data_IF_471345900172
#
_entry.id   IF_471345900172
#
_cell.length_a   1.000
_cell.length_b   1.000
_cell.length_c   1.000
_cell.angle_alpha   90.00
_cell.angle_beta   90.00
_cell.angle_gamma   90.00
#
_symmetry.space_group_name_H-M   'P 1'
#
loop_
_entity.id
_entity.type
_entity.pdbx_description
1 polymer ?
#
# COMPACT_ATOMS: atom_id res chain seq x y z
N UNK A 1 -4.08 -26.32 -21.99
CA UNK A 1 -5.08 -27.13 -20.82
C UNK A 1 -4.65 -25.85 -19.51
N UNK A 2 -5.74 -25.33 -18.92
CA UNK A 2 -5.27 -24.83 -17.86
C UNK A 2 -4.35 -25.19 -16.67
N UNK A 3 -3.45 -24.19 -16.44
CA UNK A 3 -2.61 -24.25 -15.14
C UNK A 3 -3.30 -23.46 -14.31
N UNK A 4 -3.59 -24.54 -12.93
CA UNK A 4 -4.13 -24.09 -11.61
C UNK A 4 -2.76 -23.12 -10.70
N UNK A 5 -2.60 -22.22 -10.59
CA UNK A 5 -1.32 -22.10 -9.07
C UNK A 5 -2.01 -22.06 -7.73
N UNK A 6 -1.91 -22.49 -6.56
CA UNK A 6 -1.65 -22.58 -5.50
C UNK A 6 -0.85 -22.11 -4.40
N UNK A 7 -0.80 -21.04 -4.22
CA UNK A 7 0.49 -20.33 -3.18
C UNK A 7 0.02 -20.74 -1.56
N UNK A 8 0.88 -21.95 -1.07
CA UNK A 8 0.94 -21.72 0.18
C UNK A 8 2.07 -21.50 0.83
N UNK A 9 2.43 -20.24 0.85
CA UNK A 9 3.11 -19.91 2.16
C UNK A 9 2.93 -19.71 3.54
N UNK A 10 4.15 -20.96 4.40
CA UNK A 10 4.48 -21.11 5.46
C UNK A 10 3.92 -19.95 6.90
N UNK A 11 4.09 -18.78 6.06
CA UNK A 11 3.97 -17.83 7.16
C UNK A 11 2.84 -16.86 6.09
N UNK A 12 1.44 -17.41 5.84
CA UNK A 12 0.36 -17.14 5.12
C UNK A 12 -0.33 -15.68 6.44
N UNK A 13 -0.34 -16.50 7.11
CA UNK A 13 -0.70 -15.53 8.80
C UNK A 13 -0.17 -14.29 8.44
N UNK A 14 1.46 -13.80 8.26
CA UNK A 14 1.75 -13.39 8.54
C UNK A 14 2.02 -12.03 7.03
N UNK A 15 1.82 -13.10 5.99
CA UNK A 15 2.06 -12.15 4.77
C UNK A 15 1.61 -10.86 4.75
N UNK A 16 0.55 -10.39 4.93
CA UNK A 16 -0.10 -8.97 5.12
C UNK A 16 0.51 -8.24 5.83
N UNK A 17 1.09 -8.60 7.14
CA UNK A 17 2.12 -7.46 7.47
C UNK A 17 3.62 -7.88 7.44
N UNK A 18 4.06 -8.70 6.69
CA UNK A 18 5.52 -8.91 5.86
C UNK A 18 5.36 -7.51 4.83
N UNK A 19 4.45 -7.94 4.22
CA UNK A 19 3.94 -7.11 2.64
C UNK A 19 4.03 -5.47 3.02
N UNK A 20 2.94 -5.16 3.86
CA UNK A 20 2.59 -3.68 4.62
C UNK A 20 3.83 -3.21 5.17
N UNK A 21 4.91 -4.24 5.47
CA UNK A 21 6.41 -3.63 6.32
C UNK A 21 7.19 -3.33 5.27
N UNK A 22 7.47 -4.27 4.25
CA UNK A 22 8.16 -3.99 3.07
C UNK A 22 8.03 -3.02 2.24
N UNK A 23 6.23 -2.22 2.50
CA UNK A 23 5.87 -1.58 1.36
C UNK A 23 6.49 -0.05 2.17
N UNK A 24 5.99 -0.29 3.14
CA UNK A 24 6.70 0.76 4.21
C UNK A 24 7.95 1.64 3.69
N UNK A 25 8.86 0.40 4.23
CA UNK A 25 10.23 0.51 4.11
C UNK A 25 10.59 0.78 2.84
N UNK A 26 10.06 0.43 1.50
CA UNK A 26 10.40 0.79 0.18
C UNK A 26 10.27 2.50 0.17
N UNK A 27 8.44 2.83 0.54
CA UNK A 27 8.33 3.79 0.39
C UNK A 27 8.16 5.15 1.08
N UNK A 28 8.97 4.83 2.33
CA UNK A 28 9.37 6.02 2.97
C UNK A 28 9.76 7.25 2.70
N UNK A 29 10.89 7.62 1.72
CA UNK A 29 11.37 8.16 0.99
C UNK A 29 10.58 9.13 -0.22
N UNK A 30 9.12 8.55 -0.25
CA UNK A 30 8.36 9.10 -1.20
C UNK A 30 7.40 9.99 -0.53
N UNK A 31 7.13 10.98 -0.50
CA UNK A 31 6.50 12.37 -0.12
C UNK A 31 4.86 12.08 -0.73
N UNK A 32 4.72 11.53 -2.18
CA UNK A 32 3.59 11.41 -2.64
C UNK A 32 3.11 10.27 -2.52
N UNK A 33 3.53 9.53 -1.51
CA UNK A 33 2.49 8.15 -0.77
C UNK A 33 2.16 8.29 0.25
N UNK A 34 2.81 9.13 1.41
CA UNK A 34 2.56 9.26 2.54
C UNK A 34 1.21 10.73 2.91
N UNK A 35 0.59 10.15 3.53
CA UNK A 35 -0.37 11.29 3.97
C UNK A 35 0.31 12.19 5.34
N UNK A 36 0.55 13.73 4.84
CA UNK A 36 0.87 14.48 5.98
C UNK A 36 -0.31 14.94 6.79
N UNK A 37 -0.37 15.72 7.75
CA UNK A 37 -0.71 15.94 9.14
C UNK A 37 -1.62 17.71 8.51
N UNK A 38 -1.05 18.07 7.53
CA UNK A 38 -1.21 19.55 6.70
C UNK A 38 -2.40 19.24 5.65
N UNK A 39 -1.94 18.04 4.77
CA UNK A 39 -3.03 17.41 3.52
C UNK A 39 -4.11 17.51 4.50
N UNK A 40 -4.25 16.51 5.76
CA UNK A 40 -5.76 15.87 5.89
C UNK A 40 -6.32 17.13 6.74
N UNK A 41 -5.30 18.08 7.23
CA UNK A 41 -6.26 19.25 7.88
C UNK A 41 -7.02 19.65 6.91
N UNK A 42 -6.26 20.12 5.67
CA UNK A 42 -6.90 21.33 4.38
C UNK A 42 -8.34 20.32 3.82
N UNK A 43 -7.95 19.25 3.17
CA UNK A 43 -8.71 18.41 2.56
C UNK A 43 -9.54 17.50 3.68
N UNK A 44 -9.42 16.82 4.59
CA UNK A 44 -10.16 15.77 5.25
C UNK A 44 -9.74 14.60 4.80
N UNK A 45 -10.94 14.39 4.84
CA UNK A 45 -11.32 12.47 3.77
C UNK A 45 -11.12 12.75 2.65
N UNK A 46 -10.65 13.57 1.82
CA UNK A 46 -10.69 14.13 0.40
C UNK A 46 -9.15 13.76 -0.10
N UNK A 47 -8.13 13.93 0.82
CA UNK A 47 -7.02 13.13 0.83
C UNK A 47 -6.91 12.09 0.47
N UNK A 48 -7.79 11.16 0.75
CA UNK A 48 -7.74 9.84 0.34
C UNK A 48 -7.66 9.68 -1.47
N UNK A 49 -7.94 10.65 -2.04
CA UNK A 49 -7.72 10.75 -3.51
C UNK A 49 -6.20 10.71 -3.42
N UNK A 50 -5.15 11.18 -3.06
CA UNK A 50 -4.01 11.12 -3.52
C UNK A 50 -3.52 9.34 -3.36
N UNK A 51 -4.06 8.37 -2.62
CA UNK A 51 -3.56 7.28 -2.48
C UNK A 51 -4.39 6.11 -4.02
N UNK A 52 -5.97 6.73 -4.61
CA UNK A 52 -6.21 6.27 -5.48
C UNK A 52 -5.52 6.23 -6.57
N UNK A 53 -4.56 7.38 -7.11
CA UNK A 53 -3.68 7.65 -8.14
C UNK A 53 -2.34 6.51 -8.23
N UNK A 54 -2.96 5.76 -7.11
CA UNK A 54 -1.40 5.03 -7.65
C UNK A 54 -1.41 3.46 -8.23
N UNK A 55 -2.21 2.92 -8.76
CA UNK A 55 -2.93 2.05 -9.44
C UNK A 55 -2.66 2.32 -10.79
N UNK A 56 -2.91 3.86 -11.05
CA UNK A 56 -2.96 4.38 -12.74
C UNK A 56 -1.71 4.48 -13.36
N UNK A 57 -0.64 3.56 -13.23
CA UNK A 57 0.78 3.50 -13.92
C UNK A 57 0.93 2.10 -14.21
#
# INVERSE_FOLDING_TARGET
>A
KFKIKIEDSPRRKDMVFMGGAVLAELTRNRDSFWITREDYAEKGLGVLKQLNNYDSK
#
